data_IF_750929884080
#
_entry.id   IF_750929884080
#
_cell.length_a   1.000
_cell.length_b   1.000
_cell.length_c   1.000
_cell.angle_alpha   90.00
_cell.angle_beta   90.00
_cell.angle_gamma   90.00
#
_symmetry.space_group_name_H-M   'P 1'
#
loop_
_entity.id
_entity.type
_entity.pdbx_description
1 polymer ?
#
# COMPACT_ATOMS: atom_id res chain seq x y z
N UNK A 1 10.98 -72.71 -17.30
CA UNK A 1 9.95 -71.83 -16.97
C UNK A 1 9.97 -70.29 -18.13
N UNK A 2 9.21 -70.70 -18.74
CA UNK A 2 9.03 -70.02 -19.85
C UNK A 2 8.42 -68.42 -19.75
N UNK A 3 8.52 -67.16 -19.76
CA UNK A 3 8.06 -66.01 -19.71
C UNK A 3 7.14 -65.63 -20.90
N UNK A 4 6.06 -66.34 -20.80
CA UNK A 4 4.99 -65.58 -22.02
C UNK A 4 5.17 -64.21 -22.17
N UNK A 5 5.88 -63.63 -22.82
CA UNK A 5 6.03 -62.44 -23.61
C UNK A 5 4.88 -61.52 -23.59
N UNK A 6 3.63 -61.71 -24.53
CA UNK A 6 2.75 -61.52 -24.34
C UNK A 6 1.92 -60.93 -22.78
N UNK A 7 2.39 -61.64 -21.92
CA UNK A 7 1.40 -61.01 -20.13
C UNK A 7 3.05 -60.30 -19.61
N UNK A 8 4.06 -60.05 -19.89
CA UNK A 8 4.98 -58.73 -20.34
C UNK A 8 4.54 -57.48 -20.86
N UNK A 9 3.93 -57.53 -22.15
CA UNK A 9 3.26 -57.19 -22.95
C UNK A 9 2.13 -55.80 -22.11
N UNK A 10 1.12 -57.22 -22.05
CA UNK A 10 -0.29 -56.67 -21.20
C UNK A 10 0.05 -56.19 -19.76
N UNK A 11 0.75 -56.12 -19.16
CA UNK A 11 1.65 -55.37 -17.49
C UNK A 11 2.54 -53.87 -17.95
N UNK A 12 2.72 -54.35 -18.76
CA UNK A 12 3.63 -52.86 -19.44
C UNK A 12 2.17 -52.19 -20.07
N UNK A 13 1.53 -52.51 -20.95
CA UNK A 13 0.56 -51.68 -21.59
C UNK A 13 -0.71 -50.98 -20.26
N UNK A 14 -1.10 -51.82 -19.40
CA UNK A 14 -1.78 -51.52 -17.96
C UNK A 14 -0.65 -50.47 -16.96
N UNK A 15 0.43 -50.69 -17.03
CA UNK A 15 1.31 -50.10 -16.25
C UNK A 15 1.23 -48.39 -16.87
N UNK A 16 1.36 -48.43 -18.03
CA UNK A 16 1.43 -47.17 -19.22
C UNK A 16 0.17 -46.48 -19.41
N UNK A 17 -1.18 -47.13 -19.24
CA UNK A 17 -2.23 -46.51 -19.05
C UNK A 17 -2.64 -46.08 -17.96
N UNK A 18 -2.41 -46.57 -16.98
CA UNK A 18 -2.10 -46.03 -15.60
C UNK A 18 -2.01 -44.90 -15.28
N UNK A 19 -0.62 -44.52 -15.88
CA UNK A 19 0.01 -43.34 -15.87
C UNK A 19 -0.51 -41.85 -15.95
N UNK A 20 -0.30 -41.25 -14.99
CA UNK A 20 -1.30 -39.88 -15.41
C UNK A 20 -1.19 -39.09 -16.46
N UNK A 21 0.08 -39.06 -16.91
CA UNK A 21 0.46 -37.95 -18.17
C UNK A 21 -0.45 -39.05 -19.18
N UNK A 22 -0.13 -40.51 -19.70
CA UNK A 22 -1.26 -41.14 -20.12
C UNK A 22 -2.75 -40.47 -20.58
N UNK A 23 -3.27 -41.08 -19.06
CA UNK A 23 -5.09 -40.26 -19.00
C UNK A 23 -5.02 -39.30 -19.50
N UNK A 24 -4.28 -38.03 -18.77
CA UNK A 24 -4.72 -36.69 -18.97
C UNK A 24 -4.58 -36.23 -20.64
N UNK A 25 -3.17 -36.91 -21.27
CA UNK A 25 -2.98 -36.80 -22.48
C UNK A 25 -4.56 -37.19 -23.44
N UNK A 26 -4.77 -38.59 -23.08
CA UNK A 26 -5.95 -39.07 -23.94
C UNK A 26 -7.69 -38.45 -23.80
N UNK A 27 -7.39 -37.92 -22.52
CA UNK A 27 -8.49 -37.06 -22.20
C UNK A 27 -8.58 -35.67 -23.15
N UNK A 28 -7.56 -35.35 -23.62
CA UNK A 28 -7.14 -33.70 -24.12
C UNK A 28 -7.25 -34.05 -25.63
N UNK A 29 -7.06 -35.29 -26.17
CA UNK A 29 -7.21 -35.92 -27.47
C UNK A 29 -8.53 -36.22 -27.57
N UNK A 30 -9.21 -36.77 -26.95
CA UNK A 30 -10.83 -37.07 -27.05
C UNK A 30 -11.24 -35.82 -26.97
N UNK A 31 -11.75 -34.57 -26.06
CA UNK A 31 -12.15 -33.82 -25.45
C UNK A 31 -11.97 -32.45 -27.43
N UNK A 32 -10.71 -32.59 -27.69
CA UNK A 32 -10.34 -31.66 -29.27
C UNK A 32 -11.47 -32.44 -30.03
N UNK A 33 -10.99 -34.22 -30.10
CA UNK A 33 -12.05 -34.73 -31.18
C UNK A 33 -13.27 -34.66 -31.30
N UNK A 34 -13.72 -34.25 -29.78
CA UNK A 34 -15.20 -34.16 -29.78
C UNK A 34 -15.76 -32.77 -30.26
N UNK A 35 -14.75 -31.97 -30.00
CA UNK A 35 -15.35 -30.24 -30.25
C UNK A 35 -15.03 -29.97 -31.51
N UNK A 36 -13.68 -30.55 -32.25
CA UNK A 36 -13.95 -30.52 -34.10
C UNK A 36 -14.87 -31.27 -35.06
N UNK A 37 -14.91 -32.34 -34.50
CA UNK A 37 -15.65 -33.22 -34.90
C UNK A 37 -14.38 -34.20 -35.96
N UNK A 38 -13.01 -33.96 -35.74
CA UNK A 38 -11.71 -34.46 -36.44
C UNK A 38 -11.68 -35.87 -35.63
N UNK A 39 -11.05 -37.00 -36.23
CA UNK A 39 -10.44 -38.09 -35.86
C UNK A 39 -9.52 -38.14 -34.42
N UNK A 40 -9.29 -39.04 -33.74
CA UNK A 40 -8.28 -38.82 -32.69
C UNK A 40 -6.79 -38.60 -32.71
N UNK A 41 -6.26 -39.58 -33.99
CA UNK A 41 -5.05 -39.13 -34.28
C UNK A 41 -4.27 -37.48 -34.78
N UNK A 42 -5.68 -36.82 -35.91
CA UNK A 42 -5.56 -35.60 -36.12
C UNK A 42 -5.99 -34.72 -35.18
N UNK A 43 -6.64 -34.91 -33.99
CA UNK A 43 -6.54 -34.43 -32.54
C UNK A 43 -5.34 -34.30 -32.04
N UNK A 44 -4.71 -35.65 -31.93
CA UNK A 44 -3.51 -35.39 -31.21
C UNK A 44 -2.34 -34.68 -32.07
N UNK A 45 -2.35 -34.89 -33.17
CA UNK A 45 -1.32 -33.84 -33.96
C UNK A 45 -1.61 -32.32 -34.07
N UNK A 46 -2.82 -31.98 -33.76
CA UNK A 46 -3.38 -30.60 -33.66
C UNK A 46 -2.85 -30.50 -32.29
N UNK A 47 -2.64 -31.34 -31.42
CA UNK A 47 -2.84 -30.37 -29.97
C UNK A 47 -1.07 -30.34 -29.78
N UNK A 48 0.10 -31.46 -30.50
CA UNK A 48 1.05 -31.00 -30.81
C UNK A 48 1.75 -29.52 -31.16
N UNK A 49 0.68 -29.34 -32.33
CA UNK A 49 1.24 -27.96 -33.00
C UNK A 49 0.77 -26.39 -31.80
N UNK A 50 -0.81 -26.86 -31.67
CA UNK A 50 -1.27 -25.62 -30.68
C UNK A 50 -1.33 -26.28 -29.51
N UNK A 51 -0.94 -27.15 -28.72
CA UNK A 51 -0.28 -26.93 -27.11
C UNK A 51 -0.43 -25.47 -26.29
N UNK A 52 -1.22 -25.82 -25.92
CA UNK A 52 -1.38 -24.24 -24.97
C UNK A 52 -0.17 -23.80 -24.17
N UNK A 53 0.51 -22.49 -24.37
CA UNK A 53 1.56 -21.74 -23.62
C UNK A 53 1.32 -22.57 -21.86
N UNK A 54 2.88 -22.36 -20.82
CA UNK A 54 2.28 -22.65 -19.31
C UNK A 54 1.57 -21.09 -18.91
N UNK A 55 1.64 -20.25 -19.71
CA UNK A 55 1.03 -18.84 -19.39
C UNK A 55 -0.63 -19.24 -19.44
N UNK A 56 -0.88 -19.64 -20.56
CA UNK A 56 -2.31 -19.67 -21.00
C UNK A 56 -2.80 -20.68 -19.97
N UNK A 57 -2.44 -22.10 -19.60
CA UNK A 57 -2.75 -22.52 -18.30
C UNK A 57 -2.98 -21.89 -17.16
N UNK A 58 -1.99 -21.41 -16.72
CA UNK A 58 -2.10 -20.51 -15.43
C UNK A 58 -3.34 -19.72 -15.82
N UNK A 59 -3.61 -18.68 -16.90
CA UNK A 59 -4.94 -18.04 -16.71
C UNK A 59 -5.95 -18.17 -17.07
N UNK A 60 -5.83 -19.72 -17.51
CA UNK A 60 -7.30 -20.89 -17.24
C UNK A 60 -7.64 -21.46 -16.06
N UNK A 61 -6.36 -21.94 -15.28
CA UNK A 61 -6.74 -22.07 -13.80
C UNK A 61 -7.04 -20.73 -13.47
N UNK A 62 -6.73 -19.77 -13.23
CA UNK A 62 -7.22 -19.23 -11.99
C UNK A 62 -8.05 -18.89 -12.78
N UNK A 63 -8.97 -18.75 -13.80
CA UNK A 63 -10.44 -18.38 -14.46
C UNK A 63 -11.48 -19.03 -13.77
N UNK A 64 -10.98 -20.22 -13.87
CA UNK A 64 -11.54 -21.51 -13.28
C UNK A 64 -11.70 -21.11 -12.04
N UNK A 65 -10.96 -20.99 -11.32
CA UNK A 65 -10.81 -20.62 -9.50
C UNK A 65 -11.88 -19.34 -9.26
N UNK A 66 -11.21 -18.86 -10.27
CA UNK A 66 -12.17 -17.10 -9.54
C UNK A 66 -14.06 -17.82 -9.90
N UNK A 67 -14.04 -18.48 -11.32
CA UNK A 67 -15.73 -18.99 -11.42
C UNK A 67 -15.92 -19.52 -9.68
N UNK A 68 -15.36 -20.87 -9.59
CA UNK A 68 -15.54 -21.79 -8.34
C UNK A 68 -16.14 -20.55 -7.16
N UNK A 69 -15.00 -19.60 -6.95
CA UNK A 69 -15.22 -18.79 -5.84
C UNK A 69 -16.66 -18.04 -5.59
N UNK A 70 -16.80 -17.73 -6.72
CA UNK A 70 -18.03 -16.65 -7.29
C UNK A 70 -19.59 -17.48 -6.93
N UNK A 71 -19.14 -18.87 -7.68
CA UNK A 71 -20.56 -19.88 -7.51
C UNK A 71 -20.07 -20.23 -5.98
N UNK A 72 -19.34 -20.61 -4.93
CA UNK A 72 -19.22 -20.55 -3.98
C UNK A 72 -19.86 -19.11 -2.71
N UNK A 73 -20.03 -18.23 -3.38
CA UNK A 73 -20.58 -16.82 -2.77
C UNK A 73 -19.18 -16.47 -1.98
N UNK A 74 -18.20 -16.73 -2.23
CA UNK A 74 -16.85 -15.89 -1.45
C UNK A 74 -16.69 -14.53 -2.33
N UNK A 75 -16.90 -14.60 -3.08
CA UNK A 75 -16.68 -13.43 -4.44
C UNK A 75 -17.46 -12.53 -4.43
N UNK A 76 -18.22 -11.67 -4.34
CA UNK A 76 -19.60 -10.78 -5.40
C UNK A 76 -19.17 -10.48 -6.26
N UNK A 77 -17.97 -9.62 -7.09
CA UNK A 77 -17.69 -9.15 -8.19
C UNK A 77 -16.27 -9.23 -8.86
N UNK A 78 -16.21 -10.38 -9.30
CA UNK A 78 -15.46 -10.75 -9.97
C UNK A 78 -14.48 -9.62 -11.37
N UNK A 79 -15.39 -9.43 -11.97
CA UNK A 79 -14.95 -8.43 -13.17
C UNK A 79 -14.48 -7.07 -12.28
N UNK A 80 -15.10 -6.51 -11.19
CA UNK A 80 -14.32 -5.60 -10.51
C UNK A 80 -13.22 -5.86 -10.16
N UNK A 81 -12.94 -7.13 -9.62
CA UNK A 81 -11.21 -7.41 -9.45
C UNK A 81 -10.17 -7.36 -10.31
N UNK A 82 -10.90 -7.98 -11.75
CA UNK A 82 -10.04 -8.22 -12.96
C UNK A 82 -10.21 -6.57 -13.62
N UNK A 83 -10.69 -5.90 -13.32
CA UNK A 83 -10.56 -4.36 -13.97
C UNK A 83 -9.71 -3.36 -13.36
N UNK A 84 -8.90 -3.96 -12.02
CA UNK A 84 -8.06 -3.66 -11.39
C UNK A 84 -5.89 -4.31 -12.21
N UNK A 85 -5.49 -3.38 -12.86
CA UNK A 85 -4.33 -4.20 -12.78
C UNK A 85 -3.49 -4.70 -12.22
N UNK A 86 -3.56 -4.35 -10.91
CA UNK A 86 -2.85 -4.50 -9.44
C UNK A 86 -3.22 -5.96 -9.38
N UNK A 87 -4.22 -6.42 -9.59
CA UNK A 87 -4.90 -7.53 -9.07
C UNK A 87 -4.26 -8.72 -9.81
N UNK A 88 -4.21 -8.41 -11.27
CA UNK A 88 -3.79 -9.03 -12.71
C UNK A 88 -2.51 -10.40 -11.65
N UNK A 89 -1.24 -9.21 -11.08
CA UNK A 89 0.43 -10.16 -11.29
C UNK A 89 -0.03 -10.88 -9.52
N UNK A 90 -0.46 -10.66 -8.86
CA UNK A 90 -0.80 -11.68 -7.89
C UNK A 90 -1.59 -13.16 -8.60
N UNK A 91 -2.25 -12.66 -9.29
CA UNK A 91 -3.15 -13.99 -9.95
C UNK A 91 -1.97 -15.24 -10.17
N UNK A 92 -1.06 -14.42 -11.47
CA UNK A 92 0.29 -15.26 -12.02
C UNK A 92 0.71 -15.96 -10.96
N UNK A 93 1.08 -15.63 -9.63
CA UNK A 93 2.34 -15.83 -8.58
C UNK A 93 1.81 -17.17 -7.58
N UNK A 94 0.31 -16.60 -7.40
CA UNK A 94 -0.61 -17.35 -5.97
C UNK A 94 -1.79 -18.05 -7.01
N UNK A 95 -2.36 -19.13 -5.99
CA UNK A 95 -4.15 -19.57 -6.33
C UNK A 95 -4.57 -18.09 -5.84
N UNK A 96 -5.85 -18.11 -6.75
CA UNK A 96 -7.14 -16.92 -6.73
C UNK A 96 -7.40 -16.88 -5.48
N UNK A 97 -7.55 -17.42 -4.55
CA UNK A 97 -7.90 -17.53 -3.11
C UNK A 97 -7.22 -17.01 -2.18
N UNK A 98 -5.76 -16.87 -2.43
CA UNK A 98 -5.00 -16.19 -1.49
C UNK A 98 -4.91 -14.81 -2.29
N UNK A 99 -4.38 -14.42 -3.95
CA UNK A 99 -4.99 -13.81 -4.33
C UNK A 99 -5.65 -12.48 -3.86
N UNK A 100 -6.66 -12.74 -3.54
CA UNK A 100 -8.18 -11.81 -3.27
C UNK A 100 -7.97 -11.41 -2.06
N UNK A 101 -7.24 -12.15 -1.23
CA UNK A 101 -6.59 -11.91 0.52
C UNK A 101 -6.21 -11.17 0.25
N UNK A 102 -4.95 -11.16 -0.04
CA UNK A 102 -3.53 -10.11 -0.11
C UNK A 102 -4.25 -8.78 -0.92
N UNK A 103 -4.65 -9.11 -2.16
CA UNK A 103 -5.44 -7.48 -2.63
C UNK A 103 -6.55 -7.09 -1.81
N UNK A 104 -7.20 -7.54 -1.22
CA UNK A 104 -8.14 -6.82 -0.17
C UNK A 104 -7.27 -6.25 1.06
N UNK A 105 -6.13 -6.92 1.34
CA UNK A 105 -5.72 -6.38 2.71
C UNK A 105 -5.19 -5.41 2.01
N UNK A 106 -4.41 -5.72 0.48
CA UNK A 106 -3.41 -4.06 0.05
C UNK A 106 -4.53 -3.02 0.09
N UNK A 107 -5.91 -2.91 -0.59
CA UNK A 107 -6.52 -2.21 -0.47
C UNK A 107 -6.82 -1.19 1.08
N UNK A 108 -7.39 -2.39 1.69
CA UNK A 108 -7.92 -2.12 2.85
C UNK A 108 -7.23 -0.37 3.48
N UNK A 109 -5.31 -1.54 3.18
CA UNK A 109 -4.69 -0.46 4.10
C UNK A 109 -3.97 0.48 3.59
N UNK A 110 -4.11 0.21 1.97
CA UNK A 110 -4.15 1.73 1.18
C UNK A 110 -5.13 3.00 1.55
N UNK A 111 -6.42 2.27 1.85
CA UNK A 111 -7.85 3.41 2.32
C UNK A 111 -7.39 3.87 3.38
N UNK A 112 -6.83 3.19 4.46
CA UNK A 112 -6.17 3.47 6.35
C UNK A 112 -5.55 4.63 6.23
N UNK A 113 -4.17 4.20 5.23
CA UNK A 113 -2.93 5.44 5.05
C UNK A 113 -3.84 6.41 4.33
N UNK A 114 -4.99 6.54 3.16
CA UNK A 114 -5.06 7.65 2.73
C UNK A 114 -6.16 8.68 3.86
N UNK A 115 -7.14 7.84 4.31
CA UNK A 115 -7.97 8.32 5.74
C UNK A 115 -7.15 9.42 6.14
N UNK A 116 -5.59 8.42 6.86
CA UNK A 116 -4.66 9.24 8.15
C UNK A 116 -4.47 10.22 7.42
N UNK A 117 -3.76 10.58 5.97
CA UNK A 117 -3.65 11.77 5.56
C UNK A 117 -4.43 12.67 5.26
N UNK A 118 -5.49 12.60 5.04
CA UNK A 118 -7.12 13.54 4.87
C UNK A 118 -7.49 13.89 6.31
N UNK A 119 -7.20 13.47 7.47
CA UNK A 119 -7.20 13.73 8.65
C UNK A 119 -6.15 14.57 8.98
N UNK A 120 -4.94 14.54 8.74
CA UNK A 120 -3.47 15.27 9.36
C UNK A 120 -3.88 16.22 8.05
N UNK A 121 -4.67 16.46 7.11
CA UNK A 121 -4.15 17.63 6.03
C UNK A 121 -5.51 18.86 6.99
N UNK A 122 -6.74 18.26 7.38
CA UNK A 122 -7.88 19.03 8.11
C UNK A 122 -7.18 19.40 9.08
N UNK A 123 -6.40 18.54 10.01
CA UNK A 123 -5.88 19.46 11.17
C UNK A 123 -4.66 20.45 11.02
N UNK A 124 -4.29 20.19 10.18
CA UNK A 124 -3.52 21.47 9.42
C UNK A 124 -4.31 22.80 9.47
N UNK A 125 -5.04 22.15 8.42
CA UNK A 125 -6.08 23.55 8.14
C UNK A 125 -6.99 24.00 8.99
N UNK A 126 -7.01 23.59 10.37
CA UNK A 126 -7.63 23.80 11.52
C UNK A 126 -6.42 24.73 12.36
N UNK A 127 -5.67 24.30 12.19
CA UNK A 127 -4.28 25.00 13.02
C UNK A 127 -3.86 26.22 12.16
N UNK A 128 -4.05 26.31 11.05
CA UNK A 128 -3.49 27.31 9.89
C UNK A 128 -4.89 28.49 10.18
N UNK A 129 -5.90 28.11 10.41
CA UNK A 129 -7.35 29.02 10.73
C UNK A 129 -7.58 29.70 12.04
N UNK A 130 -7.19 28.81 13.11
CA UNK A 130 -7.03 29.26 14.31
C UNK A 130 -5.81 30.45 14.54
N UNK A 131 -5.08 30.11 14.07
CA UNK A 131 -4.01 30.77 13.73
C UNK A 131 -4.00 32.54 13.15
N UNK A 132 -5.29 32.04 12.63
CA UNK A 132 -5.50 33.74 11.98
C UNK A 132 -6.32 34.28 12.37
N UNK A 133 -7.10 33.80 13.33
CA UNK A 133 -7.96 34.18 14.26
C UNK A 133 -7.14 34.76 15.59
N UNK A 134 -6.25 34.20 15.49
CA UNK A 134 -5.46 34.90 16.86
C UNK A 134 -5.01 36.20 16.73
N UNK A 135 -4.99 37.32 17.59
CA UNK A 135 -4.77 38.59 17.91
C UNK A 135 -3.15 38.58 17.16
N UNK A 136 -2.79 39.42 16.22
CA UNK A 136 -1.53 39.75 15.79
C UNK A 136 -0.22 39.92 17.38
N UNK A 137 0.76 39.75 17.36
CA UNK A 137 1.72 39.93 18.27
C UNK A 137 1.53 40.92 18.34
N UNK A 138 1.28 42.09 19.18
CA UNK A 138 1.44 43.04 19.69
C UNK A 138 3.39 43.51 19.61
N UNK A 139 3.89 43.95 18.64
CA UNK A 139 4.96 44.34 18.86
C UNK A 139 5.35 45.01 19.84
N UNK A 140 5.92 44.69 21.05
CA UNK A 140 6.35 45.73 21.96
C UNK A 140 7.96 46.39 21.64
N UNK A 141 7.41 47.34 21.05
CA UNK A 141 7.74 48.72 20.49
C UNK A 141 8.05 49.32 20.67
N UNK A 142 7.85 49.50 22.42
CA UNK A 142 7.94 50.71 22.98
C UNK A 142 9.38 50.26 23.84
N UNK A 143 10.28 50.49 23.42
CA UNK A 143 11.85 49.88 24.80
C UNK A 143 10.97 50.81 26.09
N UNK A 144 11.21 49.94 27.11
CA UNK A 144 10.76 50.33 28.32
C UNK A 144 12.11 51.42 28.63
N UNK A 145 11.61 52.63 28.94
CA UNK A 145 12.79 54.04 29.46
C UNK A 145 13.40 52.88 30.67
N UNK A 146 14.95 52.97 30.25
CA UNK A 146 15.73 52.69 30.91
C UNK A 146 16.04 53.14 32.51
N UNK A 147 15.21 53.46 33.57
CA UNK A 147 15.42 53.68 34.74
C UNK A 147 16.91 53.72 34.72
N UNK A 148 17.66 54.17 35.16
CA UNK A 148 19.37 54.42 36.15
C UNK A 148 19.15 53.18 37.30
N UNK A 149 19.89 52.46 37.10
CA UNK A 149 19.68 51.22 38.30
C UNK A 149 20.64 52.09 39.26
N UNK A 150 19.89 52.11 40.71
CA UNK A 150 20.77 52.45 41.20
C UNK A 150 21.35 51.61 42.79
N UNK A 151 20.95 50.17 42.44
CA UNK A 151 21.27 49.01 43.12
C UNK A 151 22.52 48.60 43.00
N UNK A 152 23.63 48.98 42.07
CA UNK A 152 25.23 48.54 42.41
C UNK A 152 26.02 50.13 42.51
N UNK A 153 25.25 51.24 42.96
CA UNK A 153 25.82 52.54 43.02
C UNK A 153 27.25 52.41 43.99
N UNK A 154 28.30 52.96 43.84
CA UNK A 154 29.07 53.06 45.10
C UNK A 154 28.40 54.71 45.67
N UNK A 155 28.92 54.47 46.84
CA UNK A 155 28.65 55.71 47.94
C UNK A 155 29.25 56.78 47.67
N UNK A 156 30.75 56.66 46.92
CA UNK A 156 31.05 58.06 46.16
C UNK A 156 30.17 58.75 45.31
N UNK A 157 29.88 58.04 44.44
CA UNK A 157 28.71 57.98 42.97
C UNK A 157 27.47 58.74 43.21
N UNK A 158 26.78 58.26 44.73
CA UNK A 158 25.44 58.53 45.40
C UNK A 158 26.05 59.82 46.59
N UNK A 159 27.17 60.43 46.74
CA UNK A 159 27.10 61.43 47.56
C UNK A 159 27.73 62.96 46.10
N UNK A 160 27.86 61.99 45.05
CA UNK A 160 27.99 63.49 43.96
C UNK A 160 26.33 63.64 43.20
N UNK A 161 25.42 62.67 43.31
CA UNK A 161 24.90 62.97 42.84
C UNK A 161 24.40 64.02 43.83
N UNK A 162 23.91 63.72 45.09
CA UNK A 162 23.22 64.45 46.28
C UNK A 162 23.76 65.80 46.38
N UNK A 163 24.91 66.22 45.79
CA UNK A 163 25.31 67.45 45.99
C UNK A 163 25.15 68.44 44.47
N UNK A 164 24.89 67.45 43.23
CA UNK A 164 24.24 67.89 42.31
C UNK A 164 22.83 68.07 42.25
N UNK A 165 21.86 67.46 43.04
CA UNK A 165 20.33 67.62 43.76
C UNK A 165 20.31 69.04 44.46
N UNK A 166 21.45 68.88 45.42
CA UNK A 166 21.29 70.04 46.55
C UNK A 166 22.14 71.73 45.95
N UNK A 167 22.38 71.57 45.05
CA UNK A 167 23.22 72.86 43.97
C UNK A 167 22.14 73.11 43.11
N UNK A 168 21.08 71.95 42.20
CA UNK A 168 20.00 71.95 41.45
C UNK A 168 18.76 72.88 42.27
N UNK A 169 18.34 72.04 43.37
CA UNK A 169 16.97 72.51 44.50
C UNK A 169 17.37 74.39 44.81
N UNK A 170 19.37 74.32 45.19
CA UNK A 170 19.79 75.54 45.61
C UNK A 170 19.28 76.86 44.18
N UNK A 171 19.63 76.39 42.73
CA UNK A 171 19.40 77.62 41.72
C UNK A 171 17.45 77.02 41.27
N UNK A 172 16.76 76.36 41.99
CA UNK A 172 15.41 76.32 42.17
C UNK A 172 14.89 75.49 40.53
N UNK A 173 16.19 74.89 40.51
CA UNK A 173 15.74 73.76 39.16
C UNK A 173 15.54 72.76 39.40
N UNK A 174 13.94 71.95 38.42
CA UNK A 174 14.03 70.72 38.91
C UNK A 174 15.37 69.96 38.28
N UNK A 175 15.67 69.51 39.24
CA UNK A 175 16.87 68.22 38.40
C UNK A 175 16.81 67.08 37.82
N UNK A 176 16.53 67.32 36.52
CA UNK A 176 16.63 65.73 35.83
C UNK A 176 16.86 64.90 36.23
N UNK A 177 17.05 63.73 36.90
CA UNK A 177 17.44 62.50 37.27
C UNK A 177 17.86 61.51 36.13
#
# INVERSE_FOLDING_TARGET
>A
MEQNPNMLAEMLAGLLESEPAYIIGRQFIQRLAAETGAGEEQAAQALLYAAPGGREVLCACAAQDLVRLQEAGRVADVEGYLADKAFAKPLLEMPAAAALRLYDTEKAAGEDVQRERDIGARDLLEKLMARRSLPSPIRGGVPAESRQDYANMSSTEFAAIKKRLALAAAQGKHPAL
#
